data_IF_858912740913
#
_entry.id   IF_858912740913
#
_cell.length_a   1.000
_cell.length_b   1.000
_cell.length_c   1.000
_cell.angle_alpha   90.00
_cell.angle_beta   90.00
_cell.angle_gamma   90.00
#
_symmetry.space_group_name_H-M   'P 1'
#
loop_
_entity.id
_entity.type
_entity.pdbx_description
1 polymer ?
#
# COMPACT_ATOMS: atom_id res chain seq x y z
N UNK A 1 33.54 12.31 -9.69
CA UNK A 1 32.55 11.76 -8.66
C UNK A 1 31.14 12.90 -8.51
N UNK A 2 30.02 12.90 -8.54
CA UNK A 2 28.40 13.34 -8.63
C UNK A 2 28.54 13.52 -6.55
N UNK A 3 28.34 14.86 -6.13
CA UNK A 3 27.78 14.73 -5.04
C UNK A 3 26.72 15.37 -4.92
N UNK A 4 26.26 14.34 -4.18
CA UNK A 4 24.48 14.97 -3.67
C UNK A 4 24.06 15.67 -2.40
N UNK A 5 23.83 16.92 -2.87
CA UNK A 5 23.73 17.15 -1.22
C UNK A 5 21.59 17.52 -1.01
N UNK A 6 21.95 16.61 0.49
CA UNK A 6 20.15 16.66 0.38
C UNK A 6 19.80 17.90 1.23
N UNK A 7 18.82 18.09 0.95
CA UNK A 7 17.98 19.19 1.16
C UNK A 7 17.14 18.83 2.56
N UNK A 8 16.76 19.30 3.25
CA UNK A 8 15.53 19.35 4.78
C UNK A 8 14.34 19.83 4.40
N UNK A 9 13.51 19.11 4.24
CA UNK A 9 11.82 19.55 3.77
C UNK A 9 11.64 20.98 4.47
N UNK A 10 10.92 21.55 3.85
CA UNK A 10 10.12 23.26 4.24
C UNK A 10 11.47 23.99 4.53
N UNK A 11 12.53 23.53 3.26
CA UNK A 11 13.68 24.47 3.69
C UNK A 11 13.61 25.25 2.30
N UNK A 12 14.04 26.28 2.52
CA UNK A 12 14.15 27.84 0.92
C UNK A 12 15.55 26.92 0.29
N UNK A 13 15.45 26.30 -0.78
CA UNK A 13 16.30 26.41 -1.74
C UNK A 13 16.60 27.73 -3.03
N UNK A 14 17.76 28.17 -3.17
CA UNK A 14 17.78 29.20 -3.73
C UNK A 14 19.39 28.92 -4.85
N UNK A 15 19.25 29.33 -5.91
CA UNK A 15 20.37 29.39 -7.38
C UNK A 15 20.56 30.48 -7.49
N UNK A 16 21.91 30.33 -7.89
CA UNK A 16 22.80 31.70 -8.54
C UNK A 16 23.38 31.09 -9.56
N UNK A 17 23.35 31.72 -10.93
CA UNK A 17 24.38 31.22 -11.94
C UNK A 17 25.52 32.21 -12.04
N UNK A 18 26.73 31.30 -11.32
CA UNK A 18 27.91 32.43 -11.08
C UNK A 18 28.85 32.15 -12.72
N UNK A 19 28.53 31.32 -13.83
CA UNK A 19 28.95 31.97 -14.76
C UNK A 19 28.09 31.54 -16.18
N UNK A 20 27.89 32.98 -16.66
CA UNK A 20 26.87 33.01 -17.64
C UNK A 20 27.37 34.45 -18.54
N UNK A 21 27.32 33.97 -19.72
CA UNK A 21 28.24 35.08 -20.32
C UNK A 21 27.78 36.58 -20.98
N UNK A 22 26.32 36.67 -20.53
CA UNK A 22 25.77 37.89 -20.32
C UNK A 22 24.53 38.26 -19.47
N UNK A 23 25.37 39.22 -18.34
CA UNK A 23 24.10 40.02 -17.58
C UNK A 23 23.74 39.17 -16.12
N UNK A 24 23.72 39.54 -14.81
CA UNK A 24 23.45 40.02 -13.68
C UNK A 24 21.94 38.62 -13.72
N UNK A 25 22.05 37.02 -13.58
CA UNK A 25 21.26 36.47 -13.63
C UNK A 25 19.95 36.79 -12.32
N UNK A 26 18.95 36.98 -12.45
CA UNK A 26 17.88 36.48 -11.31
C UNK A 26 17.98 35.28 -10.19
N UNK A 27 17.87 35.66 -8.69
CA UNK A 27 18.03 34.66 -8.22
C UNK A 27 16.73 34.13 -7.95
N UNK A 28 16.90 32.08 -8.14
CA UNK A 28 15.91 31.52 -8.32
C UNK A 28 15.59 31.20 -6.63
N UNK A 29 14.43 30.96 -5.95
CA UNK A 29 13.85 30.21 -4.59
C UNK A 29 12.86 29.67 -5.10
N UNK A 30 12.80 28.33 -4.28
CA UNK A 30 11.88 27.29 -4.27
C UNK A 30 11.84 26.95 -2.76
N UNK A 31 10.54 26.39 -2.24
CA UNK A 31 10.62 25.71 -1.37
C UNK A 31 10.50 24.10 -1.22
N UNK A 32 11.16 23.30 -0.42
CA UNK A 32 11.19 22.25 -0.67
C UNK A 32 9.72 21.59 0.34
N UNK A 33 9.17 20.56 -0.50
CA UNK A 33 7.38 20.32 -0.30
C UNK A 33 8.02 18.99 1.20
N UNK A 34 7.29 18.44 1.96
CA UNK A 34 7.14 18.15 3.02
C UNK A 34 7.14 16.69 2.66
N UNK A 35 7.40 15.78 2.91
CA UNK A 35 6.47 14.12 2.73
C UNK A 35 5.06 14.02 3.31
N UNK A 36 4.38 14.28 2.96
CA UNK A 36 3.38 13.00 3.28
C UNK A 36 3.38 12.01 4.24
N UNK A 37 2.42 12.19 5.36
CA UNK A 37 2.49 10.65 6.43
C UNK A 37 1.60 9.64 5.86
N UNK A 38 2.20 8.40 5.95
CA UNK A 38 1.78 7.31 5.00
C UNK A 38 0.30 7.24 5.97
N UNK A 39 -0.86 6.65 5.28
CA UNK A 39 -2.17 6.61 5.74
C UNK A 39 -2.60 5.61 6.46
N UNK A 40 -3.05 5.64 7.67
CA UNK A 40 -3.16 4.66 8.59
C UNK A 40 -3.67 3.46 7.77
N UNK A 41 -3.97 2.43 8.50
CA UNK A 41 -4.12 0.78 7.84
C UNK A 41 -5.67 0.78 7.77
N UNK A 42 -6.26 0.31 7.44
CA UNK A 42 -7.88 -0.01 7.34
C UNK A 42 -8.19 -1.23 8.56
N UNK A 43 -9.19 -1.20 9.14
CA UNK A 43 -9.73 -1.99 10.10
C UNK A 43 -10.19 -3.05 9.54
N UNK A 44 -10.13 -4.69 9.45
CA UNK A 44 -10.77 -5.30 9.21
C UNK A 44 -11.17 -6.46 10.06
N UNK A 45 -12.00 -6.81 9.81
CA UNK A 45 -13.18 -7.73 10.76
C UNK A 45 -13.77 -8.64 9.90
N UNK A 46 -13.68 -9.90 10.55
CA UNK A 46 -14.51 -10.89 10.06
C UNK A 46 -15.64 -11.77 11.13
N UNK A 47 -16.82 -12.11 10.00
CA UNK A 47 -17.69 -12.64 10.30
C UNK A 47 -17.61 -14.26 9.75
N UNK A 48 -17.11 -14.90 10.95
CA UNK A 48 -17.21 -16.27 10.63
C UNK A 48 -18.68 -17.18 10.36
N UNK A 49 -19.94 -16.77 11.01
CA UNK A 49 -21.07 -17.24 11.24
C UNK A 49 -22.00 -17.11 9.60
N UNK A 50 -22.23 -15.72 9.40
CA UNK A 50 -22.04 -15.48 8.49
C UNK A 50 -21.12 -15.06 6.59
N UNK A 51 -19.79 -15.94 7.22
CA UNK A 51 -19.00 -16.11 6.05
C UNK A 51 -18.99 -15.10 5.32
N UNK A 52 -18.44 -13.62 6.37
CA UNK A 52 -18.38 -12.19 5.27
C UNK A 52 -17.10 -11.47 6.32
N UNK A 53 -16.79 -10.53 5.62
CA UNK A 53 -15.31 -9.80 6.12
C UNK A 53 -15.51 -8.07 5.80
N UNK A 54 -15.64 -7.67 7.04
CA UNK A 54 -15.92 -6.17 6.59
C UNK A 54 -14.37 -5.60 6.99
N UNK A 55 -14.13 -4.46 5.72
CA UNK A 55 -12.94 -3.38 5.68
C UNK A 55 -13.37 -2.08 5.90
N UNK A 56 -13.01 -1.51 7.11
CA UNK A 56 -13.07 0.28 7.14
C UNK A 56 -11.90 0.95 6.61
N UNK A 57 -12.09 1.98 5.80
CA UNK A 57 -11.27 2.80 5.27
C UNK A 57 -10.63 3.30 6.67
N UNK A 58 -9.34 3.77 7.13
CA UNK A 58 -9.07 4.85 8.00
C UNK A 58 -7.93 6.40 7.98
N UNK A 59 -8.34 6.91 8.08
CA UNK A 59 -8.26 8.31 8.52
C UNK A 59 -8.63 8.94 6.87
N UNK A 60 -7.70 9.72 6.14
CA UNK A 60 -8.18 10.37 4.89
C UNK A 60 -8.24 9.97 3.02
N UNK A 61 -8.16 8.25 4.02
CA UNK A 61 -8.22 7.72 2.50
C UNK A 61 -9.12 7.72 1.47
N UNK A 62 -8.81 8.22 0.32
CA UNK A 62 -9.34 8.47 -0.74
C UNK A 62 -10.25 7.19 -1.41
N UNK A 63 -9.20 6.35 -1.32
CA UNK A 63 -9.83 5.09 -2.33
C UNK A 63 -9.43 3.98 -1.50
N UNK A 64 -10.20 2.96 -1.88
CA UNK A 64 -9.96 1.41 -0.83
C UNK A 64 -10.22 0.65 -2.39
N UNK A 65 -9.30 -0.52 -1.92
CA UNK A 65 -8.89 -1.58 -3.20
C UNK A 65 -8.69 -2.91 -2.36
N UNK A 66 -10.28 -3.69 -2.84
CA UNK A 66 -10.41 -4.81 -2.16
C UNK A 66 -9.52 -6.19 -2.96
N UNK A 67 -8.84 -6.78 -2.15
CA UNK A 67 -8.08 -8.36 -3.14
C UNK A 67 -8.70 -9.56 -2.75
N UNK A 68 -10.03 -9.92 -2.99
CA UNK A 68 -10.48 -11.01 -2.19
C UNK A 68 -10.10 -12.68 -3.04
N UNK A 69 -9.71 -13.81 -2.57
CA UNK A 69 -9.78 -15.10 -2.85
C UNK A 69 -10.41 -15.96 -2.58
N UNK A 70 -11.64 -16.42 -2.73
CA UNK A 70 -12.33 -17.31 -1.96
C UNK A 70 -11.63 -18.67 -2.26
N UNK A 71 -11.64 -19.54 -1.00
CA UNK A 71 -11.05 -21.10 -1.24
C UNK A 71 -12.09 -21.49 -0.39
N UNK A 72 -12.93 -22.55 -1.49
CA UNK A 72 -13.84 -23.69 -0.88
C UNK A 72 -13.01 -24.73 -0.03
N UNK A 73 -12.87 -25.03 1.53
CA UNK A 73 -12.21 -25.93 1.98
C UNK A 73 -13.15 -27.45 2.25
N UNK A 74 -13.43 -28.65 1.49
CA UNK A 74 -13.92 -29.72 1.38
C UNK A 74 -13.55 -30.23 2.74
N UNK A 75 -14.04 -30.54 3.60
CA UNK A 75 -13.48 -31.25 5.04
C UNK A 75 -14.14 -32.50 5.45
N UNK A 76 -14.82 -33.45 4.33
CA UNK A 76 -15.05 -34.95 4.02
C UNK A 76 -14.69 -35.16 2.83
N UNK A 77 -13.75 -36.36 3.50
CA UNK A 77 -13.83 -37.61 2.94
C UNK A 77 -14.11 -38.92 3.63
N UNK A 78 -14.92 -39.27 3.81
CA UNK A 78 -14.69 -40.62 4.43
C UNK A 78 -15.12 -41.70 3.02
N UNK A 79 -14.42 -42.59 2.57
CA UNK A 79 -14.65 -43.56 1.33
C UNK A 79 -15.76 -44.57 2.52
N UNK A 80 -16.59 -45.34 1.55
CA UNK A 80 -17.22 -46.23 1.97
C UNK A 80 -16.57 -47.44 2.29
N UNK A 81 -17.34 -48.73 3.25
CA UNK A 81 -17.11 -49.91 3.25
C UNK A 81 -18.49 -50.63 2.72
N UNK A 82 -17.90 -51.31 1.68
CA UNK A 82 -19.22 -52.23 1.10
C UNK A 82 -18.85 -53.57 1.68
N UNK A 83 -19.58 -54.44 2.36
CA UNK A 83 -19.07 -55.50 2.79
C UNK A 83 -20.17 -56.40 1.94
N UNK A 84 -19.29 -57.30 0.50
CA UNK A 84 -20.21 -58.52 -0.28
C UNK A 84 -20.27 -59.29 0.62
N UNK A 85 -21.32 -59.77 0.89
CA UNK A 85 -21.87 -61.48 1.02
C UNK A 85 -21.73 -62.43 0.17
N UNK A 86 -20.37 -63.46 0.55
CA UNK A 86 -20.24 -64.39 -0.30
C UNK A 86 -20.84 -65.69 0.74
N UNK A 87 -22.33 -65.66 0.39
CA UNK A 87 -22.58 -67.33 -0.16
C UNK A 87 -22.08 -68.55 0.97
N UNK A 88 -23.71 -69.03 1.42
CA UNK A 88 -23.80 -70.45 1.78
C UNK A 88 -22.87 -71.56 2.06
#
# INVERSE_FOLDING_TARGET
MIEYQAVQASSEVSATETKGNSGVSTENKTYMSIKERAPEAPIVEADETNASVDVTPNGESTKLVQNTQLQMVNQHQSLQVKMEERGH
#
